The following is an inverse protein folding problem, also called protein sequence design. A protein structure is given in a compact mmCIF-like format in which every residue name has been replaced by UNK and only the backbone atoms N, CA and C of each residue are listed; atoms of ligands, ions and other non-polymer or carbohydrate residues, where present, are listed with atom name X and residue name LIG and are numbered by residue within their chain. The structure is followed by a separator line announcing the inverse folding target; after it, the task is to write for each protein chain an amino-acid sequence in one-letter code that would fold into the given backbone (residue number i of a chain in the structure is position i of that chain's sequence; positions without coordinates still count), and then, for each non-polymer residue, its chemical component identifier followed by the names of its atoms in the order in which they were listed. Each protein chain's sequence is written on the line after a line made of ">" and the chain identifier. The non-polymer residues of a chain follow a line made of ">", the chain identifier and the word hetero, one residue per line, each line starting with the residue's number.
data_IF_088824751150
#
_entry.id   IF_088824751150
#
_cell.length_a   1.000
_cell.length_b   1.000
_cell.length_c   1.000
_cell.angle_alpha   90.00
_cell.angle_beta   90.00
_cell.angle_gamma   90.00
#
_symmetry.space_group_name_H-M   'P 1'
#
loop_
_entity.id
_entity.type
_entity.pdbx_description
1 polymer ?
#
# COMPACT_ATOMS: atom_id res chain seq x y z
N UNK A 1 -27.23 56.02 26.44
CA UNK A 1 -28.31 55.12 27.19
C UNK A 1 -28.90 54.18 26.06
N UNK A 2 -28.42 52.94 25.62
CA UNK A 2 -27.98 51.85 25.92
C UNK A 2 -29.38 51.42 25.47
N UNK A 3 -29.57 49.97 24.62
CA UNK A 3 -28.59 49.15 24.08
C UNK A 3 -29.33 48.18 23.24
N UNK A 4 -28.92 48.28 21.97
CA UNK A 4 -29.40 46.88 20.84
C UNK A 4 -28.57 45.73 21.08
N UNK A 5 -28.86 44.78 21.90
CA UNK A 5 -28.58 43.50 22.21
C UNK A 5 -28.70 42.78 20.48
N UNK A 6 -27.26 42.89 19.33
CA UNK A 6 -27.95 42.06 17.74
C UNK A 6 -27.02 40.71 18.83
N UNK A 7 -27.87 40.26 19.55
CA UNK A 7 -27.69 38.44 19.76
C UNK A 7 -27.97 37.53 18.28
N UNK A 8 -27.53 37.78 17.87
CA UNK A 8 -26.95 36.62 16.43
C UNK A 8 -26.56 35.46 16.91
N UNK A 9 -27.12 34.22 17.00
CA UNK A 9 -27.12 33.12 17.89
C UNK A 9 -25.91 32.33 16.75
N UNK A 10 -24.87 32.57 17.42
CA UNK A 10 -23.32 31.86 17.49
C UNK A 10 -23.86 30.38 16.82
N UNK A 11 -23.39 30.28 15.41
CA UNK A 11 -23.50 28.93 15.02
C UNK A 11 -22.25 28.09 15.72
N UNK A 12 -22.74 26.92 15.70
CA UNK A 12 -21.80 26.42 16.36
C UNK A 12 -20.37 25.28 15.29
N UNK A 13 -19.60 26.00 15.58
CA UNK A 13 -18.12 25.99 15.11
C UNK A 13 -17.68 24.66 15.67
N UNK A 14 -18.21 23.68 15.47
CA UNK A 14 -17.12 22.46 16.05
C UNK A 14 -18.24 21.41 15.28
N UNK A 15 -17.26 20.30 13.88
CA UNK A 15 -18.09 19.27 13.65
C UNK A 15 -17.06 18.55 12.44
N UNK A 16 -15.88 19.52 11.77
CA UNK A 16 -15.51 18.62 10.70
C UNK A 16 -14.40 17.93 10.69
N UNK A 17 -14.09 17.22 12.20
CA UNK A 17 -13.13 16.04 13.04
C UNK A 17 -14.00 15.02 13.08
N UNK A 18 -15.37 15.07 13.50
CA UNK A 18 -16.23 13.54 13.27
C UNK A 18 -16.90 13.12 12.67
N UNK A 19 -17.06 14.04 11.24
CA UNK A 19 -17.62 13.99 10.22
C UNK A 19 -16.16 12.95 9.11
N UNK A 20 -14.61 13.22 9.66
CA UNK A 20 -13.31 12.97 8.81
C UNK A 20 -13.50 11.47 9.84
N UNK A 21 -13.82 11.20 10.68
CA UNK A 21 -13.76 9.68 11.38
C UNK A 21 -14.76 8.82 11.05
N UNK A 22 -15.96 9.15 10.72
CA UNK A 22 -16.94 8.62 9.81
C UNK A 22 -16.90 7.94 8.77
N UNK A 23 -16.20 9.02 7.78
CA UNK A 23 -15.52 8.39 6.57
C UNK A 23 -14.13 7.90 6.75
N UNK A 24 -13.64 7.50 7.43
CA UNK A 24 -12.14 6.65 7.80
C UNK A 24 -13.14 5.82 8.45
N UNK A 25 -14.34 5.50 8.70
CA UNK A 25 -14.86 4.15 9.08
C UNK A 25 -15.31 3.56 8.09
N UNK A 26 -16.41 4.32 7.61
CA UNK A 26 -16.84 3.85 6.01
C UNK A 26 -16.26 3.62 4.57
N UNK A 27 -14.78 4.33 4.49
CA UNK A 27 -13.72 3.95 3.32
C UNK A 27 -13.29 2.14 4.30
N UNK A 28 -12.31 2.35 5.43
CA UNK A 28 -11.75 0.89 6.00
C UNK A 28 -12.96 -0.28 5.67
N UNK A 29 -14.54 -0.25 5.98
CA UNK A 29 -15.57 -1.12 5.73
C UNK A 29 -15.45 -1.25 4.12
N UNK A 30 -15.31 -0.13 3.09
CA UNK A 30 -15.87 -1.02 1.90
C UNK A 30 -14.92 -1.19 1.34
N UNK A 31 -13.43 -1.56 1.96
CA UNK A 31 -11.81 -2.03 1.96
C UNK A 31 -12.74 -3.40 2.19
N UNK A 32 -13.01 -3.80 3.26
CA UNK A 32 -12.55 -5.47 3.80
C UNK A 32 -13.83 -5.54 3.03
N UNK A 33 -14.69 -5.22 2.58
CA UNK A 33 -15.80 -5.62 1.90
C UNK A 33 -15.28 -5.94 0.35
N UNK A 34 -14.58 -5.61 -0.49
CA UNK A 34 -14.35 -5.43 -1.46
C UNK A 34 -13.09 -6.19 -1.31
N UNK A 35 -12.19 -6.44 -0.05
CA UNK A 35 -11.14 -7.35 -0.28
C UNK A 35 -12.42 -9.08 -0.03
N UNK A 36 -12.90 -9.03 0.76
CA UNK A 36 -13.41 -10.48 0.87
C UNK A 36 -14.50 -10.47 -0.75
N UNK A 37 -14.73 -9.89 -1.16
CA UNK A 37 -15.34 -10.07 -2.95
C UNK A 37 -14.39 -10.54 -3.58
N UNK A 38 -13.18 -10.22 -3.66
CA UNK A 38 -11.70 -10.44 -4.21
C UNK A 38 -11.50 -11.87 -4.22
N UNK A 39 -11.77 -12.46 -2.68
CA UNK A 39 -11.33 -13.66 -1.94
C UNK A 39 -12.29 -14.59 -2.51
N UNK A 40 -13.22 -13.96 -2.12
CA UNK A 40 -14.66 -15.08 -2.67
C UNK A 40 -14.71 -15.33 -4.17
N UNK A 41 -14.20 -14.37 -5.41
CA UNK A 41 -14.07 -14.50 -6.67
C UNK A 41 -12.80 -15.31 -6.93
N UNK A 42 -11.61 -15.41 -6.44
CA UNK A 42 -10.63 -16.58 -6.29
C UNK A 42 -10.73 -17.73 -6.11
N UNK A 43 -11.46 -17.61 -4.85
CA UNK A 43 -11.73 -19.31 -4.62
C UNK A 43 -12.83 -20.08 -5.57
N UNK A 44 -14.15 -19.02 -5.98
CA UNK A 44 -14.39 -19.99 -7.57
C UNK A 44 -13.81 -19.95 -8.92
N UNK A 45 -12.44 -18.95 -8.95
CA UNK A 45 -11.98 -19.16 -10.18
C UNK A 45 -10.93 -20.54 -9.94
N UNK A 46 -10.66 -20.54 -8.79
CA UNK A 46 -9.63 -21.99 -8.18
C UNK A 46 -10.12 -23.38 -8.88
N UNK A 47 -11.70 -23.30 -8.34
CA UNK A 47 -13.09 -24.27 -8.65
C UNK A 47 -13.20 -24.22 -10.12
N UNK A 48 -12.13 -23.92 -11.06
CA UNK A 48 -12.48 -23.48 -12.61
C UNK A 48 -11.90 -24.48 -12.82
N UNK A 49 -11.72 -25.86 -13.67
CA UNK A 49 -10.96 -26.58 -14.47
C UNK A 49 -10.12 -25.82 -15.01
N UNK A 50 -9.12 -25.64 -15.50
CA UNK A 50 -7.80 -25.38 -15.78
C UNK A 50 -7.86 -25.63 -17.15
N UNK A 51 -8.09 -24.56 -17.95
CA UNK A 51 -8.56 -24.17 -18.94
C UNK A 51 -9.77 -23.34 -19.27
N UNK A 52 -10.34 -23.42 -17.93
CA UNK A 52 -12.07 -23.00 -18.53
C UNK A 52 -11.38 -21.54 -17.93
N UNK A 53 -12.33 -20.56 -19.28
CA UNK A 53 -12.10 -19.10 -19.52
C UNK A 53 -13.62 -18.63 -17.93
N UNK A 54 -13.32 -17.66 -17.12
CA UNK A 54 -14.29 -17.01 -16.63
C UNK A 54 -15.43 -16.63 -17.12
N UNK A 55 -16.07 -15.86 -16.11
CA UNK A 55 -17.56 -15.61 -16.85
C UNK A 55 -17.66 -14.75 -17.03
N UNK A 56 -18.32 -13.76 -18.51
CA UNK A 56 -18.16 -12.45 -18.51
C UNK A 56 -18.83 -11.69 -17.44
N UNK A 57 -19.91 -12.63 -17.02
CA UNK A 57 -20.71 -11.70 -15.81
C UNK A 57 -19.42 -11.29 -14.10
N UNK A 58 -18.63 -12.32 -14.06
CA UNK A 58 -17.41 -12.28 -13.42
C UNK A 58 -16.68 -11.26 -14.23
N UNK A 59 -16.03 -11.06 -14.95
CA UNK A 59 -15.16 -10.29 -15.96
C UNK A 59 -16.15 -8.62 -15.51
N UNK A 60 -17.06 -8.41 -15.60
CA UNK A 60 -17.77 -7.16 -15.50
C UNK A 60 -17.86 -6.66 -13.99
N UNK A 61 -17.73 -8.03 -13.09
CA UNK A 61 -17.91 -8.11 -11.44
C UNK A 61 -16.19 -7.29 -11.04
N UNK A 62 -15.38 -7.91 -11.78
CA UNK A 62 -13.94 -7.75 -11.52
C UNK A 62 -13.24 -6.24 -12.04
N UNK A 63 -13.64 -5.96 -12.71
CA UNK A 63 -14.24 -4.64 -13.53
C UNK A 63 -14.81 -3.47 -12.49
N UNK A 64 -15.77 -3.58 -12.12
CA UNK A 64 -16.50 -2.72 -11.13
C UNK A 64 -15.59 -2.61 -9.87
N UNK A 65 -14.90 -3.93 -9.43
CA UNK A 65 -14.00 -3.72 -8.21
C UNK A 65 -12.90 -3.05 -8.38
N UNK A 66 -12.67 -3.29 -9.47
CA UNK A 66 -11.02 -2.44 -9.45
C UNK A 66 -11.32 -0.90 -9.87
N UNK A 67 -12.46 -0.47 -10.33
CA UNK A 67 -12.77 0.72 -10.58
C UNK A 67 -12.91 1.31 -9.27
N UNK A 68 -13.90 0.52 -8.19
CA UNK A 68 -14.11 1.20 -6.78
C UNK A 68 -13.00 1.25 -5.67
N UNK A 69 -12.21 0.41 -5.92
CA UNK A 69 -10.74 0.07 -5.51
C UNK A 69 -9.77 0.87 -5.67
N UNK A 70 -9.87 1.58 -7.07
CA UNK A 70 -9.33 2.67 -7.45
C UNK A 70 -9.46 4.35 -7.04
N UNK A 71 -10.93 3.90 -7.16
CA UNK A 71 -11.99 5.33 -6.74
C UNK A 71 -11.67 5.54 -4.89
N UNK A 72 -11.63 4.24 -4.21
CA UNK A 72 -11.04 4.50 -2.52
C UNK A 72 -9.69 4.89 -2.49
N UNK A 73 -9.03 4.66 -3.20
CA UNK A 73 -7.46 5.38 -3.17
C UNK A 73 -7.16 6.52 -3.61
N UNK A 74 -7.83 6.98 -4.26
CA UNK A 74 -8.18 8.48 -5.37
C UNK A 74 -8.89 8.79 -3.52
N UNK A 75 -9.54 8.59 -3.20
CA UNK A 75 -10.26 9.31 -1.63
C UNK A 75 -8.91 9.20 -0.15
N UNK A 76 -8.18 8.50 -0.50
CA UNK A 76 -7.65 8.33 0.81
C UNK A 76 -6.38 9.40 0.55
N UNK A 77 -6.12 9.73 -0.85
CA UNK A 77 -4.98 10.31 -1.18
C UNK A 77 -5.40 11.64 -1.04
N UNK A 78 -6.61 12.05 -1.68
CA UNK A 78 -7.12 13.20 -1.41
C UNK A 78 -7.79 13.74 -0.07
N UNK A 79 -7.65 13.40 0.81
CA UNK A 79 -7.65 13.41 2.19
C UNK A 79 -7.28 14.44 3.06
N UNK A 80 -7.54 15.59 3.56
CA UNK A 80 -7.10 17.01 4.11
C UNK A 80 -6.05 16.48 5.27
N UNK A 81 -4.58 16.67 4.45
CA UNK A 81 -4.26 16.86 5.60
C UNK A 81 -2.82 15.58 5.57
N UNK A 82 -2.46 14.23 4.72
CA UNK A 82 -1.50 13.84 3.99
C UNK A 82 -0.81 14.09 3.13
N UNK A 83 -0.96 14.73 2.11
CA UNK A 83 -0.27 15.43 1.19
C UNK A 83 0.78 16.17 1.75
N UNK A 84 0.55 17.02 2.57
CA UNK A 84 1.61 17.85 3.34
C UNK A 84 2.91 16.75 3.81
N UNK A 85 2.43 15.87 4.86
CA UNK A 85 3.34 15.52 5.64
C UNK A 85 3.93 14.29 5.18
N UNK A 86 4.11 14.15 4.24
CA UNK A 86 4.85 12.29 3.77
C UNK A 86 6.30 12.93 2.63
N UNK A 87 6.02 14.05 2.56
CA UNK A 87 7.28 15.18 1.76
C UNK A 87 8.09 15.82 2.39
N UNK A 88 7.96 16.43 3.73
CA UNK A 88 8.28 17.49 4.33
C UNK A 88 8.97 16.61 5.38
N UNK A 89 9.33 15.81 5.97
CA UNK A 89 9.91 15.47 6.73
C UNK A 89 11.56 15.09 6.42
N UNK A 90 11.92 15.12 5.62
CA UNK A 90 13.36 14.91 5.21
C UNK A 90 14.12 15.89 4.09
N UNK A 91 14.82 16.98 4.84
CA UNK A 91 15.37 17.91 4.18
C UNK A 91 16.08 17.38 2.49
N UNK A 92 16.37 17.91 1.86
CA UNK A 92 16.56 17.23 0.30
C UNK A 92 18.29 16.43 0.71
N UNK A 93 18.75 17.79 1.71
CA UNK A 93 19.99 17.26 2.01
C UNK A 93 20.07 16.02 2.77
N UNK A 94 19.33 15.27 3.63
CA UNK A 94 18.77 14.15 4.21
C UNK A 94 18.65 12.81 3.26
N UNK A 95 17.59 13.60 2.68
CA UNK A 95 17.38 12.51 1.63
C UNK A 95 18.61 11.96 0.68
N UNK A 96 19.56 12.65 0.04
CA UNK A 96 21.37 12.42 -0.63
C UNK A 96 21.47 11.73 0.02
N UNK A 97 22.06 12.06 1.67
CA UNK A 97 22.37 11.31 2.41
C UNK A 97 22.26 9.66 2.89
N UNK A 98 20.92 9.84 2.95
CA UNK A 98 20.32 8.48 3.01
C UNK A 98 20.36 7.58 2.02
N UNK A 99 20.50 8.26 0.87
CA UNK A 99 20.64 7.06 -0.67
C UNK A 99 22.32 6.81 -0.75
N UNK A 100 23.34 7.52 0.05
CA UNK A 100 24.54 7.63 -0.28
C UNK A 100 24.93 6.17 0.74
N UNK A 101 24.22 6.12 1.61
CA UNK A 101 24.18 5.16 2.87
C UNK A 101 24.26 3.73 2.03
N UNK A 102 22.57 3.61 1.59
CA UNK A 102 22.00 2.86 0.35
C UNK A 102 22.82 2.37 0.11
N UNK A 103 23.73 3.24 -0.89
CA UNK A 103 24.75 2.48 -2.21
C UNK A 103 26.06 1.89 -1.10
N UNK A 104 26.69 2.20 -0.30
CA UNK A 104 27.65 1.75 0.44
C UNK A 104 27.50 0.50 1.02
N UNK A 105 25.91 0.04 1.91
CA UNK A 105 25.68 -0.67 2.11
C UNK A 105 25.19 -2.11 1.01
N UNK A 106 24.74 -1.74 -0.31
CA UNK A 106 24.69 -2.64 -1.30
C UNK A 106 26.20 -3.02 -1.54
N UNK A 107 27.38 -2.31 -1.74
CA UNK A 107 28.41 -2.50 -2.38
C UNK A 107 29.34 -3.12 -1.52
N UNK A 108 29.07 -3.44 -0.23
CA UNK A 108 29.36 -4.17 1.12
C UNK A 108 28.88 -5.68 0.79
N UNK A 109 27.47 -5.50 0.61
CA UNK A 109 26.97 -6.74 0.26
C UNK A 109 27.35 -7.46 -0.76
N UNK A 110 27.14 -6.68 -2.02
CA UNK A 110 27.96 -7.21 -3.30
C UNK A 110 29.11 -7.76 -2.83
N UNK A 111 30.44 -7.12 -2.46
CA UNK A 111 31.62 -7.44 -2.19
C UNK A 111 31.61 -8.81 -1.50
N UNK A 112 30.80 -9.19 0.05
CA UNK A 112 30.42 -10.13 0.58
C UNK A 112 29.93 -11.56 -0.24
N UNK A 113 28.87 -10.98 -0.88
CA UNK A 113 28.69 -12.59 -2.08
C UNK A 113 29.84 -12.81 -2.99
N UNK A 114 30.21 -11.72 -3.68
CA UNK A 114 31.30 -11.97 -4.95
C UNK A 114 32.49 -12.97 -3.67
N UNK A 115 33.05 -12.36 -2.75
CA UNK A 115 33.84 -12.41 -1.85
C UNK A 115 33.81 -14.74 -1.39
N UNK A 116 32.64 -14.41 -1.00
CA UNK A 116 31.27 -16.25 -1.08
C UNK A 116 31.47 -16.75 -2.07
N UNK A 117 31.71 -16.36 -3.31
CA UNK A 117 31.85 -17.47 -4.50
C UNK A 117 33.08 -17.24 -4.89
N UNK A 118 33.76 -16.94 -4.57
CA UNK A 118 35.27 -17.09 -5.17
C UNK A 118 36.48 -18.09 -3.67
N UNK A 119 35.18 -18.80 -2.96
CA UNK A 119 35.79 -19.56 -2.50
C UNK A 119 36.02 -21.16 -3.25
N UNK A 120 36.61 -21.33 -3.68
CA UNK A 120 36.82 -22.99 -4.71
C UNK A 120 37.35 -24.35 -3.87
N UNK A 121 36.64 -23.95 -2.21
CA UNK A 121 37.97 -25.03 -1.13
C UNK A 121 36.45 -26.32 -1.29
N UNK A 122 35.36 -26.04 -1.67
CA UNK A 122 34.17 -27.06 -1.53
C UNK A 122 33.60 -28.13 -2.79
N UNK A 123 35.00 -28.00 -3.89
CA UNK A 123 34.60 -28.78 -5.41
C UNK A 123 35.89 -29.76 -5.49
N UNK A 124 36.54 -30.36 -4.65
CA UNK A 124 37.27 -31.49 -5.16
C UNK A 124 37.31 -32.33 -4.12
N UNK A 125 36.34 -33.27 -3.85
CA UNK A 125 36.78 -34.32 -2.96
C UNK A 125 35.86 -35.27 -4.14
N UNK A 126 36.62 -36.08 -5.04
CA UNK A 126 35.91 -37.25 -5.84
C UNK A 126 35.63 -38.06 -5.23
N UNK A 127 34.30 -38.07 -5.42
CA UNK A 127 33.65 -40.05 -4.98
C UNK A 127 34.26 -40.80 -6.08
N UNK A 128 35.34 -40.96 -5.97
CA UNK A 128 35.13 -42.72 -6.64
C UNK A 128 35.32 -43.57 -6.37
N UNK A 129 33.67 -44.33 -6.65
CA UNK A 129 32.90 -45.66 -7.02
C UNK A 129 33.89 -46.60 -8.44
N UNK A 130 34.25 -47.24 -8.05
CA UNK A 130 34.74 -48.45 -8.92
C UNK A 130 35.37 -49.30 -8.23
N UNK A 131 34.45 -50.55 -9.10
CA UNK A 131 34.54 -52.35 -8.84
C UNK A 131 34.52 -52.84 -7.03
#
# INVERSE_FOLDING_TARGET
>A
MSDSDDDAPALPVANGKRLSVGRKAVVTRLWRAAQRQLDAHEARLDELPKGAAASESEAKALAVLARTVRELVALDAAAPGREDKSKDELSPAAGLRHVAELRKELARRLEVLAAGEMDPAVAATPVDGDA
#
